data_IF_307756459210
#
_entry.id   IF_307756459210
#
_cell.length_a   1.000
_cell.length_b   1.000
_cell.length_c   1.000
_cell.angle_alpha   90.00
_cell.angle_beta   90.00
_cell.angle_gamma   90.00
#
_symmetry.space_group_name_H-M   'P 1'
#
loop_
_entity.id
_entity.type
_entity.pdbx_description
1 polymer ?
#
# COMPACT_ATOMS: atom_id res chain seq x y z
N UNK A 1 0.87 -13.77 14.06
CA UNK A 1 1.97 -13.73 13.41
C UNK A 1 1.83 -13.49 11.59
N UNK A 2 2.04 -12.01 11.12
CA UNK A 2 2.61 -11.67 9.47
C UNK A 2 2.88 -12.82 8.66
N UNK A 3 2.51 -13.58 7.78
CA UNK A 3 2.64 -14.37 6.87
C UNK A 3 3.72 -13.71 5.59
N UNK A 4 5.08 -13.96 5.66
CA UNK A 4 6.11 -13.03 5.10
C UNK A 4 5.44 -12.81 2.95
N UNK A 5 5.41 -12.22 2.74
CA UNK A 5 5.37 -11.95 1.31
C UNK A 5 6.71 -12.15 0.38
N UNK A 6 7.01 -13.69 0.23
CA UNK A 6 8.36 -14.00 -0.60
C UNK A 6 7.74 -14.39 -1.95
N UNK A 7 6.60 -14.99 -1.68
CA UNK A 7 5.94 -15.03 -3.49
C UNK A 7 5.04 -14.30 -3.88
N UNK A 8 5.07 -14.34 -5.25
CA UNK A 8 3.61 -13.41 -5.86
C UNK A 8 2.54 -14.32 -5.69
N UNK A 9 1.44 -13.60 -5.39
CA UNK A 9 0.21 -13.89 -4.93
C UNK A 9 -0.35 -13.28 -6.40
N UNK A 10 -1.33 -14.19 -7.28
CA UNK A 10 -2.12 -13.75 -8.06
C UNK A 10 -3.70 -14.04 -7.40
N UNK A 11 -4.45 -12.62 -7.88
CA UNK A 11 -5.98 -12.52 -7.67
C UNK A 11 -6.81 -11.85 -8.61
N UNK A 12 -8.07 -12.55 -8.48
CA UNK A 12 -8.94 -11.76 -9.77
C UNK A 12 -9.70 -10.62 -8.71
N UNK A 13 -9.62 -9.41 -9.52
CA UNK A 13 -10.58 -8.89 -8.32
C UNK A 13 -11.52 -8.00 -9.68
N UNK A 14 -12.73 -7.40 -9.46
CA UNK A 14 -13.53 -6.28 -9.93
C UNK A 14 -13.43 -4.96 -9.61
N UNK A 15 -12.85 -3.86 -10.63
CA UNK A 15 -12.55 -2.23 -10.35
C UNK A 15 -13.48 -2.03 -11.57
N UNK A 16 -14.57 -1.11 -10.87
CA UNK A 16 -15.46 -0.69 -12.18
C UNK A 16 -16.23 -1.86 -12.83
N UNK A 17 -16.48 -2.48 -12.28
CA UNK A 17 -17.37 -3.87 -13.15
C UNK A 17 -16.92 -4.96 -14.03
N UNK A 18 -15.03 -4.21 -14.12
CA UNK A 18 -14.29 -5.16 -15.11
C UNK A 18 -13.54 -5.75 -14.32
N UNK A 19 -13.07 -7.05 -14.45
CA UNK A 19 -12.38 -8.17 -14.32
C UNK A 19 -10.96 -7.67 -14.57
N UNK A 20 -10.00 -8.12 -13.32
CA UNK A 20 -8.61 -7.31 -13.10
C UNK A 20 -8.15 -8.86 -12.49
N UNK A 21 -6.78 -9.04 -13.58
CA UNK A 21 -5.65 -9.69 -12.03
C UNK A 21 -4.79 -8.61 -11.62
N UNK A 22 -4.97 -9.38 -10.09
CA UNK A 22 -3.71 -8.37 -9.59
C UNK A 22 -2.57 -9.25 -9.16
N UNK A 23 -1.66 -8.88 -9.00
CA UNK A 23 -0.50 -9.39 -8.76
C UNK A 23 0.34 -9.11 -8.09
N UNK A 24 0.07 -9.62 -7.06
CA UNK A 24 0.92 -8.97 -5.35
C UNK A 24 2.25 -9.64 -5.20
N UNK A 25 3.54 -8.95 -4.78
CA UNK A 25 5.02 -9.17 -4.40
C UNK A 25 5.52 -8.49 -3.81
N UNK A 26 7.13 -9.12 -3.77
CA UNK A 26 7.90 -8.39 -2.60
C UNK A 26 7.93 -7.53 -3.06
N UNK A 27 8.00 -6.76 -3.96
CA UNK A 27 8.40 -5.66 -4.78
C UNK A 27 6.84 -4.58 -4.83
N UNK A 28 6.47 -4.66 -4.84
CA UNK A 28 4.87 -3.97 -5.30
C UNK A 28 4.02 -4.91 -5.58
N UNK A 29 2.62 -4.05 -6.38
CA UNK A 29 1.78 -4.47 -6.63
C UNK A 29 1.66 -4.16 -8.59
N UNK A 30 0.88 -5.23 -8.98
CA UNK A 30 0.42 -5.10 -10.54
C UNK A 30 -0.60 -5.35 -10.57
N UNK A 31 -1.63 -4.34 -11.82
CA UNK A 31 -2.85 -4.58 -11.82
C UNK A 31 -3.16 -4.78 -13.67
N UNK A 32 -4.10 -5.83 -13.81
CA UNK A 32 -3.81 -5.94 -15.30
C UNK A 32 -4.97 -6.27 -15.83
N UNK A 33 -5.49 -5.94 -16.44
CA UNK A 33 -7.45 -5.80 -17.23
C UNK A 33 -6.92 -7.12 -17.87
N UNK A 34 -8.17 -7.75 -17.77
CA UNK A 34 -8.41 -9.25 -18.44
C UNK A 34 -8.28 -9.38 -19.79
N UNK A 35 -7.27 -9.39 -20.34
CA UNK A 35 -6.99 -9.50 -21.73
C UNK A 35 -6.28 -8.87 -22.34
N UNK A 36 -5.56 -7.94 -21.63
CA UNK A 36 -4.46 -6.79 -21.33
C UNK A 36 -2.82 -7.39 -21.08
N UNK A 37 -2.36 -7.35 -22.15
CA UNK A 37 -1.12 -7.91 -21.21
C UNK A 37 0.12 -6.97 -20.77
N UNK A 38 -0.72 -5.40 -20.87
CA UNK A 38 0.06 -4.25 -20.43
C UNK A 38 -0.62 -3.96 -18.97
N UNK A 39 -0.09 -3.98 -17.79
CA UNK A 39 -0.89 -3.71 -16.56
C UNK A 39 -0.14 -2.39 -15.53
N UNK A 40 -0.71 -1.83 -15.23
CA UNK A 40 -0.31 -1.05 -14.32
C UNK A 40 0.35 -1.27 -12.98
N UNK A 41 1.60 -0.71 -12.93
CA UNK A 41 2.64 -1.69 -11.59
C UNK A 41 3.36 -0.64 -10.65
N UNK A 42 2.64 -0.88 -9.34
CA UNK A 42 3.18 0.02 -8.24
C UNK A 42 4.61 -0.44 -7.03
N UNK A 43 5.52 0.05 -7.29
CA UNK A 43 6.25 -0.15 -6.24
C UNK A 43 5.68 -0.02 -4.74
N UNK A 44 6.21 -0.69 -3.28
CA UNK A 44 5.74 -0.62 -2.06
C UNK A 44 6.13 1.12 -1.49
N UNK A 45 7.63 1.90 -2.10
CA UNK A 45 7.83 3.02 -2.12
C UNK A 45 7.13 3.73 -2.57
N UNK A 46 6.24 3.46 -4.03
CA UNK A 46 5.63 4.41 -4.40
C UNK A 46 3.85 4.36 -3.87
N UNK A 47 3.67 3.54 -3.31
CA UNK A 47 2.68 3.22 -2.75
C UNK A 47 2.71 4.00 -1.67
N UNK A 48 3.48 3.74 -0.74
CA UNK A 48 3.97 4.87 0.72
C UNK A 48 3.92 6.61 0.13
N UNK A 49 4.42 6.77 -1.03
CA UNK A 49 4.63 8.15 -1.44
C UNK A 49 3.45 8.61 -1.74
N UNK A 50 2.58 7.70 -2.40
CA UNK A 50 0.78 8.04 -2.71
C UNK A 50 -0.05 8.37 -1.64
N UNK A 51 0.18 7.46 -0.70
CA UNK A 51 -0.90 7.87 0.59
C UNK A 51 -0.47 8.67 1.62
N UNK A 52 -1.40 9.56 1.84
CA UNK A 52 -2.10 11.07 2.89
C UNK A 52 -2.83 10.49 3.01
N UNK A 53 -3.01 9.46 3.96
CA UNK A 53 -3.86 9.19 5.15
C UNK A 53 -3.21 8.54 6.45
N UNK A 54 -2.86 9.90 7.48
CA UNK A 54 -2.61 9.41 8.92
C UNK A 54 -4.19 8.72 9.49
N UNK A 55 -4.13 7.57 9.10
CA UNK A 55 -4.73 6.64 10.87
C UNK A 55 -4.73 7.40 11.83
N UNK A 56 -5.46 7.67 12.57
CA UNK A 56 -5.75 8.08 13.79
C UNK A 56 -4.20 7.93 14.86
N UNK A 57 -3.78 9.36 15.18
CA UNK A 57 -2.04 9.22 15.76
C UNK A 57 -2.10 8.49 16.75
N UNK A 58 -1.13 7.53 17.19
CA UNK A 58 -0.93 6.83 18.38
C UNK A 58 -1.18 7.60 19.29
N UNK A 59 -1.85 7.41 20.24
CA UNK A 59 -1.56 8.44 21.53
C UNK A 59 -0.86 8.32 22.27
N UNK A 60 0.21 9.37 22.45
CA UNK A 60 1.56 9.25 22.75
C UNK A 60 3.06 9.60 22.50
N UNK A 61 2.86 10.17 21.41
CA UNK A 61 3.82 10.98 21.34
C UNK A 61 3.87 12.97 21.48
N UNK A 62 3.74 13.12 23.21
CA UNK A 62 3.54 14.26 23.43
C UNK A 62 5.29 14.74 23.75
N UNK A 63 5.33 15.18 22.30
CA UNK A 63 6.24 16.35 22.10
C UNK A 63 6.08 17.11 23.59
N UNK A 64 7.03 16.93 24.51
CA UNK A 64 7.19 17.57 25.60
C UNK A 64 7.52 19.21 25.14
N UNK A 65 6.33 20.25 25.15
CA UNK A 65 6.58 21.03 25.07
C UNK A 65 7.54 22.08 25.88
N UNK A 66 8.51 23.07 25.45
CA UNK A 66 9.72 23.56 26.23
C UNK A 66 8.81 24.30 27.18
N UNK A 67 9.58 23.80 28.52
CA UNK A 67 9.46 24.80 29.43
C UNK A 67 10.57 25.70 29.61
N UNK A 68 9.77 27.11 29.33
CA UNK A 68 10.27 28.10 30.00
C UNK A 68 9.95 28.65 30.58
N UNK A 69 11.34 29.07 31.13
CA UNK A 69 11.34 30.44 32.60
C UNK A 69 10.58 30.24 34.30
N UNK A 70 11.24 30.76 35.31
CA UNK A 70 11.29 32.41 35.41
C UNK A 70 12.67 32.15 35.41
#
# INVERSE_FOLDING_TARGET
>A
MPLPLDKTLKREILIDGVPHTVTVGPRGVKVTAKGFRIGRGLSWRAILALGAEEGPEPPGRTSGAPAGEP
#
